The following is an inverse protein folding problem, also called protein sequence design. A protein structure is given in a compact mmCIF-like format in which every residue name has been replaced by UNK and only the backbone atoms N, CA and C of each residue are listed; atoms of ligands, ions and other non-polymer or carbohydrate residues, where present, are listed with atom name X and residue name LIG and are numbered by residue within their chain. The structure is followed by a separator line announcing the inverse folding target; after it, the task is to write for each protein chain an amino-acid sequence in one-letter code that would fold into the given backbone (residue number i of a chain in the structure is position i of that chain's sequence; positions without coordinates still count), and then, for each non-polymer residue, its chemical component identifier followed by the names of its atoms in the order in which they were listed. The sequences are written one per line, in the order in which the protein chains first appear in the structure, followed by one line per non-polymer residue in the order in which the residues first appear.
data_IF_923795743079
#
_entry.id   IF_923795743079
#
_cell.length_a   1.000
_cell.length_b   1.000
_cell.length_c   1.000
_cell.angle_alpha   90.00
_cell.angle_beta   90.00
_cell.angle_gamma   90.00
#
_symmetry.space_group_name_H-M   'P 1'
#
loop_
_entity.id
_entity.type
_entity.pdbx_description
1 polymer ?
#
# COMPACT_ATOMS: atom_id res chain seq x y z
N UNK A 1 12.79 -6.64 6.02
CA UNK A 1 12.90 -6.17 7.72
C UNK A 1 12.09 -5.89 8.25
N UNK A 2 12.47 -7.19 9.26
CA UNK A 2 11.54 -7.68 10.14
C UNK A 2 11.52 -6.37 11.41
N UNK A 3 13.07 -6.41 11.63
CA UNK A 3 13.21 -5.25 12.80
C UNK A 3 12.47 -4.27 12.72
N UNK A 4 11.79 -3.61 11.20
CA UNK A 4 10.72 -2.64 11.35
C UNK A 4 9.23 -2.21 12.09
N UNK A 5 8.97 -4.01 12.11
CA UNK A 5 8.32 -4.04 12.70
C UNK A 5 8.45 -4.72 14.46
N UNK A 6 7.80 -4.05 15.31
CA UNK A 6 7.95 -4.33 16.63
C UNK A 6 6.63 -4.86 17.23
N UNK A 7 6.97 -5.93 18.19
CA UNK A 7 5.14 -6.68 18.69
C UNK A 7 4.65 -5.39 19.70
N UNK A 8 5.70 -4.38 20.01
CA UNK A 8 5.40 -3.12 20.69
C UNK A 8 4.84 -2.45 19.92
N UNK A 9 4.42 -2.31 18.66
CA UNK A 9 4.52 -1.06 18.04
C UNK A 9 3.04 -1.15 17.41
N UNK A 10 2.65 0.62 17.44
CA UNK A 10 1.06 0.11 17.47
C UNK A 10 0.84 -0.05 16.00
N UNK A 11 -0.62 -0.17 15.79
CA UNK A 11 -1.58 -0.86 14.13
C UNK A 11 -0.85 0.15 13.53
N UNK A 12 -1.00 2.23 13.77
CA UNK A 12 -0.65 2.74 12.72
C UNK A 12 0.44 2.86 12.05
N UNK A 13 1.70 2.33 12.99
CA UNK A 13 2.80 2.48 12.56
C UNK A 13 3.34 1.08 11.57
N UNK A 14 2.56 0.13 11.80
CA UNK A 14 2.59 -1.64 11.18
C UNK A 14 1.92 -0.87 9.64
N UNK A 15 0.72 -0.27 9.71
CA UNK A 15 0.01 0.48 8.25
C UNK A 15 1.52 0.92 7.26
N UNK A 16 1.98 2.10 7.95
CA UNK A 16 2.86 2.77 7.28
C UNK A 16 3.48 2.05 6.86
N UNK A 17 4.67 0.91 7.83
CA UNK A 17 5.85 -0.04 7.14
C UNK A 17 4.80 -0.58 6.18
N UNK A 18 4.04 -1.41 6.24
CA UNK A 18 3.08 -2.00 5.26
C UNK A 18 3.57 -1.74 3.61
N UNK A 19 2.73 -0.19 3.75
CA UNK A 19 2.60 0.54 2.49
C UNK A 19 4.25 0.90 1.96
N UNK A 20 5.00 1.04 3.00
CA UNK A 20 6.32 1.40 2.41
C UNK A 20 7.02 0.37 1.52
N UNK A 21 6.80 -0.56 2.33
CA UNK A 21 7.76 -1.99 2.07
C UNK A 21 7.01 -2.72 0.54
N UNK A 22 5.21 -1.96 0.25
CA UNK A 22 4.65 -2.49 -0.67
C UNK A 22 5.56 -1.59 -1.88
N UNK A 23 5.56 0.04 -1.96
CA UNK A 23 5.71 0.70 -2.85
C UNK A 23 7.71 0.03 -3.23
N UNK A 24 8.31 -0.09 -1.82
CA UNK A 24 9.84 -0.05 -2.37
C UNK A 24 9.88 -1.56 -3.28
N UNK A 25 9.20 -2.53 -2.91
CA UNK A 25 9.45 -3.48 -3.58
C UNK A 25 9.08 -3.24 -4.89
N UNK A 26 7.97 -2.76 -5.25
CA UNK A 26 7.68 -2.06 -7.03
C UNK A 26 8.80 -1.73 -7.01
N UNK A 27 9.68 -0.42 -6.90
CA UNK A 27 10.58 0.19 -6.92
C UNK A 27 11.94 -1.03 -7.49
N UNK A 28 12.21 -1.69 -6.62
CA UNK A 28 13.25 -2.74 -7.12
C UNK A 28 12.97 -3.55 -8.18
N UNK A 29 11.59 -4.02 -8.44
CA UNK A 29 11.49 -5.15 -9.45
C UNK A 29 10.38 -3.79 -10.80
N UNK A 30 11.29 -2.69 -10.45
CA UNK A 30 10.32 -1.78 -11.61
C UNK A 30 10.31 -2.63 -13.56
N UNK A 31 11.17 -2.63 -13.89
CA UNK A 31 11.53 -3.80 -15.17
C UNK A 31 10.69 -5.28 -15.13
N UNK A 32 10.51 -5.73 -13.93
CA UNK A 32 10.02 -6.81 -14.39
C UNK A 32 8.50 -6.89 -13.95
N UNK A 33 7.87 -5.39 -13.09
CA UNK A 33 6.40 -4.90 -13.18
C UNK A 33 6.44 -4.43 -14.71
N UNK A 34 6.91 -3.41 -15.29
CA UNK A 34 6.59 -3.15 -16.74
C UNK A 34 6.13 -4.47 -17.35
N UNK A 35 7.12 -5.44 -17.41
CA UNK A 35 6.71 -6.12 -18.30
C UNK A 35 5.70 -7.39 -18.22
N UNK A 36 5.40 -7.44 -16.99
CA UNK A 36 4.15 -8.00 -16.14
C UNK A 36 2.99 -7.28 -16.86
N UNK A 37 3.00 -5.80 -16.46
CA UNK A 37 1.46 -5.28 -17.19
C UNK A 37 1.54 -4.82 -18.39
N UNK A 38 2.87 -4.81 -19.00
CA UNK A 38 2.29 -4.63 -20.41
C UNK A 38 1.92 -6.31 -20.94
N UNK A 39 2.22 -7.47 -21.44
CA UNK A 39 1.63 -8.42 -21.12
C UNK A 39 0.89 -9.03 -20.39
N UNK A 40 0.60 -8.58 -19.58
CA UNK A 40 -0.66 -9.31 -18.78
C UNK A 40 -2.39 -8.24 -19.74
N UNK A 41 -2.00 -7.82 -20.42
CA UNK A 41 -3.58 -7.33 -21.54
C UNK A 41 -3.38 -8.02 -22.07
N UNK A 42 -2.80 -8.68 -22.45
CA UNK A 42 -2.19 -9.98 -23.74
C UNK A 42 -2.46 -11.84 -23.17
N UNK A 43 -2.47 -11.30 -21.83
CA UNK A 43 -2.55 -12.61 -21.17
C UNK A 43 -3.98 -13.13 -20.47
N UNK A 44 -4.94 -12.09 -20.57
CA UNK A 44 -6.42 -12.74 -19.90
C UNK A 44 -6.70 -12.35 -18.56
N UNK A 45 -7.49 -13.78 -18.35
CA UNK A 45 -7.91 -13.33 -16.58
C UNK A 45 -7.04 -13.95 -15.99
N UNK A 46 -6.42 -14.58 -16.37
CA UNK A 46 -5.26 -15.56 -15.79
C UNK A 46 -4.22 -13.93 -14.64
N UNK A 47 -4.35 -13.17 -15.53
CA UNK A 47 -3.07 -12.03 -15.00
C UNK A 47 -3.94 -11.55 -14.06
N UNK A 48 -4.91 -10.83 -14.62
CA UNK A 48 -6.18 -10.57 -13.70
C UNK A 48 -6.63 -10.60 -12.43
N UNK A 49 -6.47 -12.02 -12.22
CA UNK A 49 -6.55 -12.83 -11.30
C UNK A 49 -5.58 -12.74 -10.32
N UNK A 50 -4.82 -12.71 -11.19
CA UNK A 50 -3.47 -12.71 -9.84
C UNK A 50 -3.06 -11.54 -9.46
N UNK A 51 -3.40 -10.01 -10.29
CA UNK A 51 -2.89 -9.22 -9.77
C UNK A 51 -3.98 -8.91 -8.83
N UNK A 52 -5.34 -9.28 -8.90
CA UNK A 52 -6.62 -8.90 -7.81
C UNK A 52 -6.11 -9.54 -6.45
N UNK A 53 -5.64 -11.26 -6.93
CA UNK A 53 -5.16 -11.68 -5.30
C UNK A 53 -4.33 -10.91 -4.76
N UNK A 54 -3.37 -10.44 -5.26
CA UNK A 54 -2.03 -9.35 -4.66
C UNK A 54 -2.85 -8.35 -3.95
N UNK A 55 -3.93 -7.88 -5.01
CA UNK A 55 -4.34 -6.46 -4.24
C UNK A 55 -4.93 -6.76 -3.02
N UNK A 56 -5.92 -7.60 -3.05
CA UNK A 56 -6.58 -8.44 -2.01
C UNK A 56 -5.95 -8.58 -0.35
N UNK A 57 -4.59 -9.42 -0.52
CA UNK A 57 -3.96 -9.71 0.50
C UNK A 57 -3.01 -8.35 0.79
N UNK A 58 -2.87 -7.48 0.16
CA UNK A 58 -2.39 -6.17 1.41
C UNK A 58 -3.49 -5.52 1.68
N UNK A 59 -4.86 -5.04 0.94
CA UNK A 59 -5.82 -4.75 1.41
C UNK A 59 -6.50 -5.34 2.84
N UNK A 60 -6.14 -6.67 2.80
CA UNK A 60 -6.47 -7.51 4.40
C UNK A 60 -5.45 -7.25 5.61
N UNK A 61 -4.21 -7.16 4.83
CA UNK A 61 -3.24 -6.55 5.80
C UNK A 61 -3.40 -5.10 6.24
N UNK A 62 -4.09 -4.24 5.69
CA UNK A 62 -4.05 -3.06 5.79
C UNK A 62 -4.95 -3.18 6.89
N UNK A 63 -6.26 -3.67 6.36
CA UNK A 63 -7.31 -4.01 7.51
C UNK A 63 -7.23 -4.86 8.77
N UNK A 64 -6.18 -5.22 8.78
CA UNK A 64 -6.20 -5.89 10.18
C UNK A 64 -5.37 -4.62 10.95
N UNK A 65 -4.46 -4.21 10.52
CA UNK A 65 -3.69 -3.35 11.05
C UNK A 65 -4.46 -1.72 11.75
N UNK A 66 -5.23 -1.90 10.68
CA UNK A 66 -6.41 -0.61 10.79
C UNK A 66 -7.18 -1.07 12.10
N UNK A 67 -7.80 -2.55 12.40
CA UNK A 67 -8.20 -2.84 13.21
C UNK A 67 -7.84 -2.79 14.80
N UNK A 68 -6.91 -2.89 14.34
CA UNK A 68 -5.64 -2.95 15.52
C UNK A 68 -5.48 -1.21 16.26
N UNK A 69 -5.24 -0.36 15.19
CA UNK A 69 -5.15 1.04 15.76
C UNK A 69 -6.18 1.45 15.76
N UNK A 70 -7.31 1.30 15.72
CA UNK A 70 -9.43 1.30 16.51
C UNK A 70 -9.07 0.63 17.49
N UNK A 71 -8.76 -0.71 17.75
CA UNK A 71 -8.91 -0.96 19.01
C UNK A 71 -7.58 -0.23 20.10
N UNK A 72 -6.71 0.42 19.26
CA UNK A 72 -5.66 0.74 20.67
C UNK A 72 -6.10 2.43 20.94
N UNK A 73 -7.19 2.79 20.53
CA UNK A 73 -7.64 3.94 20.34
C UNK A 73 -6.46 5.38 19.27
N UNK A 74 -6.00 4.90 18.22
CA UNK A 74 -5.15 5.46 17.96
C UNK A 74 -5.96 6.66 16.52
N UNK A 75 -7.19 5.82 16.09
CA UNK A 75 -8.02 6.51 15.03
C UNK A 75 -9.20 6.32 15.53
N UNK A 76 -10.15 7.40 15.31
CA UNK A 76 -11.53 7.33 15.57
C UNK A 76 -11.82 5.96 14.66
N UNK A 77 -13.37 5.12 14.45
CA UNK A 77 -13.81 4.06 13.96
C UNK A 77 -13.70 4.49 12.72
N UNK A 78 -13.77 3.83 11.38
CA UNK A 78 -13.99 3.98 10.45
C UNK A 78 -13.96 2.09 9.58
N UNK A 79 -14.61 2.25 8.35
CA UNK A 79 -15.18 1.15 7.22
C UNK A 79 -13.60 0.77 6.94
N UNK A 80 -13.07 -0.38 7.67
CA UNK A 80 -11.54 -0.40 7.67
C UNK A 80 -11.60 -1.35 6.06
N UNK A 81 -12.82 -1.92 6.05
CA UNK A 81 -12.75 -2.87 4.57
C UNK A 81 -12.77 -2.00 3.43
N UNK A 82 -13.46 -0.87 3.54
CA UNK A 82 -13.52 0.16 2.12
C UNK A 82 -12.37 0.90 2.19
N UNK A 83 -11.73 1.61 3.26
CA UNK A 83 -10.68 2.37 3.47
C UNK A 83 -9.49 1.69 3.22
N UNK A 84 -9.33 0.67 3.63
CA UNK A 84 -8.15 -0.58 2.81
C UNK A 84 -7.99 -0.72 1.47
N UNK A 85 -9.25 -1.36 0.49
CA UNK A 85 -9.33 -1.21 -0.48
C UNK A 85 -8.76 -0.18 -1.55
N UNK A 86 -9.44 0.83 -1.01
CA UNK A 86 -8.91 2.62 -1.44
C UNK A 86 -8.07 3.30 -1.87
N UNK A 87 -6.81 2.89 -0.59
CA UNK A 87 -6.16 2.75 -0.49
C UNK A 87 -5.05 1.80 -1.18
N UNK A 88 -5.52 0.51 -1.27
CA UNK A 88 -4.87 -0.21 -2.14
C UNK A 88 -5.05 0.29 -3.81
N UNK A 89 -6.27 0.94 -4.09
CA UNK A 89 -6.45 1.59 -5.58
C UNK A 89 -5.68 2.97 -5.56
N UNK A 90 -5.73 3.72 -4.33
CA UNK A 90 -4.77 4.52 -4.92
C UNK A 90 -3.31 4.22 -5.08
N UNK A 91 -2.58 3.21 -4.74
CA UNK A 91 -1.13 3.31 -4.47
C UNK A 91 -0.83 2.44 -6.12
N UNK A 92 -1.96 1.67 -6.57
CA UNK A 92 -1.52 0.98 -7.60
C UNK A 92 -1.83 1.73 -9.05
N UNK A 93 -3.04 2.47 -9.06
CA UNK A 93 -3.04 3.47 -9.80
C UNK A 93 -1.67 4.61 -9.81
N UNK A 94 -1.25 5.10 -8.92
CA UNK A 94 0.48 5.39 -9.04
C UNK A 94 1.20 4.99 -9.58
N UNK A 95 1.26 3.49 -8.88
CA UNK A 95 3.00 2.56 -9.28
C UNK A 95 2.41 2.05 -10.89
N UNK A 96 1.04 1.77 -11.35
CA UNK A 96 0.71 1.97 -12.80
C UNK A 96 1.20 2.85 -13.50
N UNK A 97 1.09 3.80 -12.86
CA UNK A 97 1.64 5.59 -13.99
C UNK A 97 2.62 5.58 -13.76
N UNK A 98 3.63 5.51 -12.56
CA UNK A 98 4.75 5.41 -13.06
C UNK A 98 5.64 4.51 -13.80
N UNK A 99 5.10 3.36 -13.63
CA UNK A 99 5.40 1.98 -14.61
C UNK A 99 5.68 2.62 -16.49
N UNK A 100 4.39 3.10 -16.44
CA UNK A 100 4.26 3.70 -17.90
C UNK A 100 4.87 4.65 -18.69
N UNK A 101 4.74 5.59 -17.53
CA UNK A 101 5.90 6.66 -17.20
C UNK A 101 6.94 7.44 -16.76
N UNK A 102 7.20 6.58 -16.07
CA UNK A 102 8.14 6.94 -15.46
C UNK A 102 8.07 8.37 -14.51
N UNK A 103 7.14 8.57 -13.89
CA UNK A 103 6.62 9.66 -12.97
C UNK A 103 5.46 9.04 -12.23
N UNK A 104 4.90 9.71 -10.98
CA UNK A 104 5.92 9.92 -10.57
C UNK A 104 6.77 8.75 -10.11
N UNK A 105 8.39 8.95 -9.57
CA UNK A 105 9.35 7.93 -8.67
C UNK A 105 8.88 7.37 -7.97
N UNK A 106 9.13 5.79 -7.24
CA UNK A 106 9.11 5.60 -6.09
C UNK A 106 9.19 6.26 -4.52
N UNK A 107 10.38 6.98 -4.75
CA UNK A 107 10.27 7.98 -3.48
C UNK A 107 8.94 9.06 -3.32
N UNK A 108 8.99 9.41 -4.74
CA UNK A 108 8.05 10.61 -4.41
C UNK A 108 6.35 10.18 -4.11
N UNK A 109 6.48 8.97 -4.66
CA UNK A 109 5.10 8.52 -3.96
C UNK A 109 5.05 7.95 -2.85
N UNK A 110 5.98 7.47 -1.96
CA UNK A 110 6.05 7.07 -0.79
C UNK A 110 6.20 8.43 0.02
N UNK A 111 6.69 9.26 0.05
CA UNK A 111 6.89 10.93 0.28
C UNK A 111 5.67 11.74 0.54
N UNK A 112 4.73 11.62 -0.94
CA UNK A 112 3.60 12.31 -0.79
C UNK A 112 2.33 11.48 -0.44
N UNK A 113 2.22 10.37 -0.77
CA UNK A 113 1.03 9.39 -0.39
C UNK A 113 1.01 8.94 1.07
N UNK A 114 2.09 8.50 1.51
CA UNK A 114 2.11 7.95 2.78
C UNK A 114 1.43 8.81 4.31
N UNK A 115 2.09 9.86 3.87
CA UNK A 115 0.95 10.99 5.32
C UNK A 115 -0.04 11.01 4.82
N UNK A 116 -0.63 11.17 3.61
CA UNK A 116 -1.87 12.00 3.09
C UNK A 116 -3.03 10.90 3.51
N UNK A 117 -2.71 8.88 2.93
CA UNK A 117 -3.39 8.18 3.48
C UNK A 117 -3.52 7.88 5.07
N UNK A 118 -2.42 7.91 5.54
CA UNK A 118 -2.72 8.20 6.82
C UNK A 118 -3.53 9.21 7.99
N UNK A 119 -2.87 10.47 6.95
CA UNK A 119 -4.02 11.74 7.43
C UNK A 119 -5.30 11.20 7.23
N UNK A 120 -6.30 10.71 6.50
CA UNK A 120 -7.34 10.86 5.69
C UNK A 120 -8.57 9.98 6.63
N UNK A 121 -7.47 9.05 7.49
CA UNK A 121 -7.85 8.84 8.86
C UNK A 121 -8.02 8.62 10.19
N UNK A 122 -7.28 10.49 10.09
CA UNK A 122 -6.87 11.20 11.17
C UNK A 122 -5.89 10.84 11.91
N UNK A 123 -4.70 10.13 11.64
CA UNK A 123 -3.61 9.94 12.14
C UNK A 123 -2.44 10.63 11.49
N UNK A 124 -1.48 11.39 12.01
CA UNK A 124 -0.50 12.31 11.50
C UNK A 124 0.40 11.23 12.04
N UNK A 125 1.21 10.95 10.89
CA UNK A 125 2.53 10.66 10.91
C UNK A 125 3.64 10.76 11.53
N UNK A 126 4.18 9.95 12.68
CA UNK A 126 5.21 10.85 13.02
C UNK A 126 6.67 10.70 11.76
N UNK A 127 7.20 11.88 12.22
CA UNK A 127 8.71 12.10 11.78
C UNK A 127 9.79 11.48 12.29
N UNK A 128 10.67 10.82 11.19
CA UNK A 128 11.76 9.91 11.51
C UNK A 128 12.74 11.26 12.53
#
# INVERSE_FOLDING_TARGET
MTQSIQPEQQGMRRVQVAIEVCLDTFGRYRRAAKIMLAQGAGLGTTFEEKRTEINERFARLIAIYLREAIAQGEIAPVDVEVISLAWMGAIYALVIHWVNTNEPPPQQILAALVPALLRSVGYEPQKA
#
